data_IF_814363608223
#
_entry.id   IF_814363608223
#
_cell.length_a   1.000
_cell.length_b   1.000
_cell.length_c   1.000
_cell.angle_alpha   90.00
_cell.angle_beta   90.00
_cell.angle_gamma   90.00
#
_symmetry.space_group_name_H-M   'P 1'
#
loop_
_entity.id
_entity.type
_entity.pdbx_description
1 polymer ?
#
# COMPACT_ATOMS: atom_id res chain seq x y z
N UNK A 1 -37.19 7.41 -24.50
CA UNK A 1 -35.88 6.97 -25.09
C UNK A 1 -35.14 7.64 -24.27
N UNK A 2 -35.32 8.29 -23.12
CA UNK A 2 -34.20 8.71 -21.94
C UNK A 2 -33.68 7.59 -20.93
N UNK A 3 -34.25 6.63 -20.74
CA UNK A 3 -34.33 5.60 -20.09
C UNK A 3 -33.21 4.75 -20.46
N UNK A 4 -32.97 4.43 -22.05
CA UNK A 4 -32.04 3.37 -22.50
C UNK A 4 -30.99 3.92 -22.17
N UNK A 5 -30.74 5.11 -22.97
CA UNK A 5 -29.62 6.14 -22.75
C UNK A 5 -28.75 5.50 -21.79
N UNK A 6 -29.08 5.87 -20.38
CA UNK A 6 -28.48 5.83 -18.96
C UNK A 6 -28.30 4.33 -19.07
N UNK A 7 -28.60 3.32 -19.41
CA UNK A 7 -28.84 2.49 -19.15
C UNK A 7 -27.71 1.45 -19.69
N UNK A 8 -27.36 2.01 -21.09
CA UNK A 8 -26.07 1.33 -21.95
C UNK A 8 -24.74 2.17 -21.34
N UNK A 9 -24.89 3.81 -21.15
CA UNK A 9 -23.42 4.27 -21.03
C UNK A 9 -23.35 3.64 -19.15
N UNK A 10 -24.24 3.65 -18.34
CA UNK A 10 -23.81 2.39 -17.29
C UNK A 10 -23.13 1.46 -17.53
N UNK A 11 -24.02 0.50 -18.10
CA UNK A 11 -23.38 -0.69 -19.03
C UNK A 11 -21.88 -0.76 -19.22
N UNK A 12 -21.42 0.73 -20.26
CA UNK A 12 -20.28 0.71 -20.89
C UNK A 12 -19.17 1.30 -19.49
N UNK A 13 -19.56 1.92 -18.59
CA UNK A 13 -19.14 2.32 -17.38
C UNK A 13 -18.56 1.01 -16.70
N UNK A 14 -19.70 0.05 -16.52
CA UNK A 14 -19.39 -0.98 -15.84
C UNK A 14 -18.48 -2.34 -16.18
N UNK A 15 -18.83 -2.24 -17.95
CA UNK A 15 -17.89 -2.93 -18.52
C UNK A 15 -16.43 -2.81 -18.58
N UNK A 16 -16.17 -1.07 -18.37
CA UNK A 16 -14.76 -0.67 -18.92
C UNK A 16 -13.73 -1.02 -17.64
N UNK A 17 -14.61 -0.76 -16.45
CA UNK A 17 -14.01 -0.32 -14.94
C UNK A 17 -14.00 -1.98 -14.56
N UNK A 18 -14.58 -3.20 -15.24
CA UNK A 18 -14.66 -4.73 -15.00
C UNK A 18 -13.15 -5.15 -15.70
N UNK A 19 -12.91 -4.28 -17.10
CA UNK A 19 -12.24 -4.67 -17.94
C UNK A 19 -10.51 -4.19 -17.27
N UNK A 20 -10.97 -3.11 -16.76
CA UNK A 20 -9.59 -2.27 -16.28
C UNK A 20 -9.10 -2.94 -14.68
N UNK A 21 -10.52 -3.60 -14.18
CA UNK A 21 -9.67 -4.25 -12.75
C UNK A 21 -9.21 -5.69 -13.45
N UNK A 22 -9.86 -6.22 -14.25
CA UNK A 22 -9.14 -7.71 -14.87
C UNK A 22 -7.58 -7.39 -15.82
N UNK A 23 -7.14 -5.94 -16.42
CA UNK A 23 -6.17 -5.84 -16.32
C UNK A 23 -4.85 -5.60 -15.49
N UNK A 24 -5.70 -4.62 -14.22
CA UNK A 24 -4.51 -4.86 -13.36
C UNK A 24 -4.29 -6.39 -12.24
N UNK A 25 -5.29 -7.27 -12.46
CA UNK A 25 -5.37 -8.40 -11.27
C UNK A 25 -4.30 -9.29 -12.11
N UNK A 26 -3.85 -8.91 -13.79
CA UNK A 26 -3.60 -10.12 -14.45
C UNK A 26 -1.66 -9.51 -14.46
N UNK A 27 -1.82 -8.20 -14.45
CA UNK A 27 -0.14 -7.15 -14.24
C UNK A 27 -0.16 -7.84 -13.05
N UNK A 28 -0.75 -7.61 -11.46
CA UNK A 28 -0.64 -8.51 -10.44
C UNK A 28 -0.38 -9.61 -9.94
N UNK A 29 -0.90 -10.24 -10.91
CA UNK A 29 -0.29 -11.86 -11.02
C UNK A 29 0.92 -12.12 -11.25
N UNK A 30 1.15 -11.41 -12.96
CA UNK A 30 2.67 -11.27 -13.23
C UNK A 30 3.32 -11.03 -12.60
N UNK A 31 3.15 -9.88 -11.98
CA UNK A 31 4.08 -8.94 -10.95
C UNK A 31 4.70 -10.21 -10.08
N UNK A 32 3.41 -10.91 -9.81
CA UNK A 32 3.55 -11.89 -8.02
C UNK A 32 4.64 -12.43 -8.35
N UNK A 33 4.57 -13.48 -9.60
CA UNK A 33 5.15 -14.65 -10.10
C UNK A 33 6.65 -13.99 -10.66
N UNK A 34 7.04 -12.99 -11.30
CA UNK A 34 8.07 -12.73 -11.34
C UNK A 34 8.67 -12.28 -10.12
N UNK A 35 8.21 -12.07 -8.53
CA UNK A 35 8.66 -11.85 -7.57
C UNK A 35 9.40 -13.08 -6.94
N UNK A 36 8.17 -14.13 -6.99
CA UNK A 36 8.39 -15.22 -6.37
C UNK A 36 9.94 -16.06 -7.43
N UNK A 37 10.13 -15.50 -8.74
CA UNK A 37 10.93 -16.38 -9.38
C UNK A 37 12.42 -15.34 -8.92
N UNK A 38 11.77 -14.80 -8.33
CA UNK A 38 13.43 -13.70 -7.63
C UNK A 38 13.63 -13.85 -6.35
N UNK A 39 12.82 -14.53 -5.86
CA UNK A 39 13.40 -14.96 -4.11
C UNK A 39 14.22 -16.36 -4.71
N UNK A 40 14.07 -16.71 -5.85
CA UNK A 40 14.89 -18.47 -5.97
C UNK A 40 16.11 -17.86 -6.65
N UNK A 41 15.75 -17.08 -7.16
CA UNK A 41 17.54 -16.72 -7.93
C UNK A 41 18.11 -15.40 -7.42
N UNK A 42 19.48 -15.58 -7.89
CA UNK A 42 20.17 -14.10 -7.37
C UNK A 42 20.08 -13.43 -8.50
N UNK A 43 18.96 -12.05 -8.39
CA UNK A 43 18.58 -11.46 -9.54
C UNK A 43 19.87 -10.40 -9.78
N UNK A 44 20.34 -9.37 -10.46
CA UNK A 44 21.30 -8.69 -10.93
C UNK A 44 20.54 -7.26 -10.51
N UNK A 45 21.32 -5.79 -10.01
CA UNK A 45 20.08 -5.09 -9.59
C UNK A 45 19.53 -3.93 -10.79
N UNK A 46 19.75 -4.71 -12.03
CA UNK A 46 18.97 -4.14 -13.20
C UNK A 46 18.02 -5.23 -13.09
N UNK A 47 17.57 -6.18 -12.59
CA UNK A 47 16.65 -6.61 -12.66
C UNK A 47 15.34 -6.65 -11.65
N UNK A 48 16.38 -6.51 -10.50
CA UNK A 48 15.31 -5.30 -9.57
C UNK A 48 15.42 -4.84 -9.40
N UNK A 49 16.01 -3.14 -10.05
CA UNK A 49 15.37 -1.92 -10.82
C UNK A 49 13.95 -2.09 -11.48
N UNK A 50 14.25 -2.76 -12.71
CA UNK A 50 13.22 -3.50 -13.59
C UNK A 50 11.47 -3.54 -12.72
N UNK A 51 11.96 -4.79 -11.44
CA UNK A 51 10.50 -5.36 -11.06
C UNK A 51 10.32 -4.20 -10.08
N UNK A 52 10.72 -3.31 -9.63
CA UNK A 52 10.52 -2.24 -8.22
C UNK A 52 9.98 -1.13 -9.60
N UNK A 53 10.40 -0.75 -10.67
CA UNK A 53 9.74 0.13 -11.32
C UNK A 53 8.27 -0.94 -11.75
N UNK A 54 7.99 -1.79 -12.16
CA UNK A 54 6.94 -2.51 -12.47
C UNK A 54 5.92 -2.38 -11.32
N UNK A 55 6.34 -2.54 -10.09
CA UNK A 55 5.35 -2.71 -9.07
C UNK A 55 4.53 -1.09 -9.03
N UNK A 56 5.85 -0.33 -8.56
CA UNK A 56 5.64 0.80 -8.67
C UNK A 56 4.51 1.59 -9.48
N UNK A 57 4.46 1.21 -10.95
CA UNK A 57 3.71 1.95 -11.95
C UNK A 57 2.24 0.78 -11.78
N UNK A 58 2.39 -0.37 -10.81
CA UNK A 58 0.99 -1.03 -11.13
C UNK A 58 0.44 -0.64 -10.14
N UNK A 59 0.68 0.07 -8.86
CA UNK A 59 0.53 0.63 -7.89
C UNK A 59 -0.11 1.82 -7.60
N UNK A 60 0.47 2.67 -8.89
CA UNK A 60 -0.09 3.74 -9.14
C UNK A 60 -1.43 3.66 -10.26
N UNK A 61 -1.50 2.73 -10.82
CA UNK A 61 -2.42 2.46 -11.92
C UNK A 61 -3.56 2.08 -10.79
N UNK A 62 -3.44 0.47 -10.17
CA UNK A 62 -4.41 1.10 -9.15
C UNK A 62 -4.95 1.64 -8.19
N UNK A 63 -4.38 2.64 -8.01
CA UNK A 63 -4.92 3.79 -7.11
C UNK A 63 -5.72 5.13 -7.90
N UNK A 64 -5.22 5.15 -9.27
CA UNK A 64 -5.62 6.07 -10.09
C UNK A 64 -7.69 4.90 -10.16
N UNK A 65 -7.85 3.97 -10.30
CA UNK A 65 -9.04 3.20 -10.21
C UNK A 65 -9.91 3.46 -9.25
N UNK A 66 -9.45 3.39 -8.18
CA UNK A 66 -10.07 3.27 -6.93
C UNK A 66 -10.78 4.48 -6.71
N UNK A 67 -11.42 5.72 -7.15
CA UNK A 67 -12.30 6.38 -7.12
C UNK A 67 -13.32 6.22 -6.89
N UNK A 68 -13.71 4.75 -7.62
CA UNK A 68 -14.99 4.19 -7.43
C UNK A 68 -15.28 2.93 -5.90
N UNK A 69 -15.50 3.57 -4.57
CA UNK A 69 -16.09 2.28 -3.63
C UNK A 69 -15.36 1.12 -3.41
N UNK A 70 -14.92 1.52 -2.31
CA UNK A 70 -15.20 0.08 -1.49
C UNK A 70 -14.09 -0.62 0.28
N UNK A 71 -14.81 -0.79 0.93
CA UNK A 71 -14.46 -2.01 1.81
C UNK A 71 -13.22 -2.99 1.43
N UNK A 72 -13.00 -3.49 0.06
CA UNK A 72 -12.26 -4.22 -0.08
C UNK A 72 -10.62 -3.88 0.12
N UNK A 73 -10.22 -2.34 0.06
CA UNK A 73 -8.81 -2.18 -0.04
C UNK A 73 -7.94 -3.01 0.76
N UNK A 74 -8.37 -3.65 2.05
CA UNK A 74 -7.05 -4.08 2.96
C UNK A 74 -6.82 -5.37 2.31
N UNK A 75 -8.59 -6.45 2.38
CA UNK A 75 -8.54 -7.30 1.90
C UNK A 75 -7.88 -7.30 0.28
N UNK A 76 -7.78 -6.92 -0.46
CA UNK A 76 -6.72 -6.73 -1.62
C UNK A 76 -5.13 -6.81 -1.36
N UNK A 77 -4.83 -6.17 -0.07
CA UNK A 77 -3.83 -5.65 0.17
C UNK A 77 -2.76 -7.07 0.83
N UNK A 78 -3.89 -7.68 1.59
CA UNK A 78 -3.76 -9.08 2.37
C UNK A 78 -3.58 -9.99 1.37
N UNK A 79 -4.24 -10.37 0.33
CA UNK A 79 -4.21 -11.36 -0.72
C UNK A 79 -2.49 -10.92 -1.41
N UNK A 80 -2.47 -9.64 -1.72
CA UNK A 80 -1.08 -9.51 -2.82
C UNK A 80 -0.40 -10.01 -1.97
N UNK A 81 -0.01 -9.32 -0.28
CA UNK A 81 0.71 -9.71 0.30
C UNK A 81 1.10 -10.75 0.59
N UNK A 82 0.14 -12.21 1.29
CA UNK A 82 0.18 -13.49 1.10
C UNK A 82 0.66 -14.24 -0.28
N UNK A 83 0.45 -13.49 -1.41
CA UNK A 83 1.09 -14.06 -2.58
C UNK A 83 2.77 -13.67 -2.89
N UNK A 84 2.76 -12.48 -2.15
CA UNK A 84 4.70 -12.41 -2.14
C UNK A 84 5.42 -12.73 -1.06
N UNK A 85 4.68 -14.11 -0.24
CA UNK A 85 5.32 -14.59 1.11
C UNK A 85 5.61 -13.67 2.20
N UNK A 86 4.28 -12.65 2.20
CA UNK A 86 4.58 -11.22 3.46
C UNK A 86 3.41 -11.89 4.05
N UNK A 87 3.40 -11.73 5.18
CA UNK A 87 2.05 -12.15 6.36
C UNK A 87 2.26 -10.32 6.98
N UNK A 88 0.76 -9.61 6.68
CA UNK A 88 0.09 -8.40 7.78
C UNK A 88 -0.02 -8.68 8.80
N UNK A 89 0.19 -8.45 10.20
CA UNK A 89 -0.41 -8.66 11.17
C UNK A 89 -0.60 -7.49 11.37
N UNK A 90 -2.31 -6.94 11.63
CA UNK A 90 -2.74 -5.85 12.17
C UNK A 90 -3.17 -5.85 13.78
N UNK A 91 -2.91 -4.97 14.25
CA UNK A 91 -3.22 -4.52 15.74
C UNK A 91 -4.28 -3.34 16.12
N UNK A 92 -5.54 -3.22 16.82
CA UNK A 92 -6.05 -1.55 16.74
C UNK A 92 -7.47 -1.88 15.68
N UNK A 93 -7.96 -0.88 15.84
CA UNK A 93 -9.13 -0.21 14.83
C UNK A 93 -8.73 0.44 13.54
N UNK A 94 -8.96 -0.21 12.76
CA UNK A 94 -8.35 0.20 11.09
C UNK A 94 -9.07 1.57 10.75
N UNK A 95 -8.64 2.43 9.95
CA UNK A 95 -9.08 3.69 9.27
C UNK A 95 -9.91 3.60 8.80
N UNK A 96 -10.98 3.87 9.30
CA UNK A 96 -12.38 3.68 8.22
C UNK A 96 -12.42 5.14 7.39
N UNK A 97 -11.93 6.06 7.39
CA UNK A 97 -12.52 7.46 6.59
C UNK A 97 -11.18 6.80 5.34
N UNK A 98 -11.70 7.29 4.14
CA UNK A 98 -10.92 7.33 2.52
C UNK A 98 -9.50 7.83 2.45
N UNK A 99 -9.30 8.75 3.34
CA UNK A 99 -8.30 9.49 4.06
C UNK A 99 -7.15 8.48 4.65
N UNK A 100 -7.53 7.88 6.01
CA UNK A 100 -6.70 6.83 6.59
C UNK A 100 -6.34 5.88 5.53
N UNK A 101 -7.56 5.00 4.84
CA UNK A 101 -7.50 3.67 4.56
C UNK A 101 -6.12 4.02 3.32
N UNK A 102 -6.22 5.34 2.41
CA UNK A 102 -5.58 5.39 1.75
C UNK A 102 -3.96 5.78 1.97
N UNK A 103 -3.24 6.40 3.13
CA UNK A 103 -2.87 6.73 3.79
C UNK A 103 -1.66 5.19 4.18
N UNK A 104 -2.43 4.38 5.34
CA UNK A 104 -2.31 3.50 5.72
C UNK A 104 -1.88 2.47 4.89
N UNK A 105 -2.72 1.72 3.15
CA UNK A 105 -2.14 1.10 2.37
C UNK A 105 -1.05 1.33 1.79
N UNK A 106 -0.91 2.52 1.29
CA UNK A 106 0.60 2.71 1.21
C UNK A 106 1.83 3.28 1.58
N UNK A 107 0.92 3.38 2.88
CA UNK A 107 2.99 2.70 4.02
C UNK A 107 3.32 1.23 4.03
N UNK A 108 2.05 0.38 4.47
CA UNK A 108 2.18 -0.58 4.33
C UNK A 108 2.83 -1.46 3.38
N UNK A 109 2.05 -0.97 2.03
CA UNK A 109 2.93 -1.27 0.62
C UNK A 109 4.20 -0.78 1.04
N UNK A 110 5.06 0.22 0.95
CA UNK A 110 6.19 0.41 1.11
C UNK A 110 6.74 -0.01 2.21
N UNK A 111 6.60 -0.31 3.19
CA UNK A 111 7.10 -1.21 4.59
C UNK A 111 7.33 -2.63 4.13
N UNK A 112 6.54 -3.21 3.19
CA UNK A 112 6.69 -4.37 2.77
C UNK A 112 7.36 -4.32 1.65
N UNK A 113 7.57 -3.08 0.82
CA UNK A 113 8.46 -3.28 -0.55
C UNK A 113 10.19 -2.98 0.49
N UNK A 114 10.47 -2.37 1.91
CA UNK A 114 10.98 -2.17 2.26
C UNK A 114 11.88 -3.56 3.15
N UNK A 115 10.79 -4.23 3.44
CA UNK A 115 10.93 -5.87 4.18
C UNK A 115 11.85 -6.72 3.64
N UNK A 116 10.74 -6.74 2.18
CA UNK A 116 11.87 -7.59 0.82
C UNK A 116 13.35 -7.14 0.87
N UNK A 117 13.33 -5.98 0.38
CA UNK A 117 14.48 -5.53 0.17
C UNK A 117 15.50 -5.68 1.03
N UNK A 118 15.49 -4.67 2.09
CA UNK A 118 16.67 -4.23 2.97
C UNK A 118 16.70 -5.21 4.35
N UNK A 119 15.32 -5.53 4.41
CA UNK A 119 15.14 -6.43 5.82
C UNK A 119 15.41 -8.38 5.94
N UNK A 120 15.27 -8.61 4.63
CA UNK A 120 14.70 -10.04 4.39
C UNK A 120 14.02 -10.76 5.96
N UNK A 121 13.43 -9.73 6.04
CA UNK A 121 11.93 -10.36 6.87
C UNK A 121 10.58 -10.95 5.72
N UNK A 122 9.75 -11.49 6.58
CA UNK A 122 8.45 -12.36 6.14
C UNK A 122 7.04 -11.66 6.72
N UNK A 123 6.99 -10.69 8.21
CA UNK A 123 6.44 -9.87 8.14
C UNK A 123 5.94 -8.71 8.63
N UNK A 124 5.05 -8.21 8.73
CA UNK A 124 4.87 -6.63 8.35
C UNK A 124 3.76 -6.44 10.07
N UNK A 125 4.26 -5.59 10.81
CA UNK A 125 3.12 -5.54 11.85
C UNK A 125 2.69 -4.29 11.64
N UNK A 126 1.25 -3.65 11.79
CA UNK A 126 0.65 -2.53 11.72
C UNK A 126 -0.10 -2.32 12.91
N UNK A 127 0.15 -1.44 13.80
CA UNK A 127 -0.61 -1.25 14.25
C UNK A 127 -1.52 0.51 14.71
N UNK A 128 -2.57 0.46 14.88
CA UNK A 128 -3.80 1.44 14.54
C UNK A 128 -3.70 1.82 16.11
N UNK A 129 -3.67 3.43 16.53
CA UNK A 129 -4.04 3.48 17.90
C UNK A 129 -4.99 4.24 17.52
N UNK A 130 -5.84 4.87 17.81
CA UNK A 130 -7.23 5.85 18.09
C UNK A 130 -6.92 7.01 19.26
N UNK A 131 -6.81 8.08 18.82
CA UNK A 131 -6.77 9.38 19.58
C UNK A 131 -7.74 10.06 19.46
N UNK A 132 -8.44 11.27 20.43
CA UNK A 132 -9.14 12.09 20.49
C UNK A 132 -9.17 12.75 18.93
N UNK A 133 -8.53 13.46 18.11
CA UNK A 133 -8.44 14.00 17.07
C UNK A 133 -7.85 13.11 15.79
N UNK A 134 -6.62 11.89 16.19
CA UNK A 134 -5.75 11.71 15.52
C UNK A 134 -6.00 9.89 15.53
N UNK A 135 -5.12 9.41 14.20
CA UNK A 135 -5.15 8.16 14.23
C UNK A 135 -3.31 8.07 14.12
N UNK A 136 -3.15 7.34 14.89
CA UNK A 136 -1.36 6.81 14.79
C UNK A 136 -1.31 5.65 14.18
N UNK A 137 -0.51 5.52 13.00
CA UNK A 137 -0.28 4.43 12.48
C UNK A 137 1.12 3.80 12.72
N UNK A 138 1.56 2.73 13.39
CA UNK A 138 3.03 2.37 13.71
C UNK A 138 3.03 1.26 12.96
N UNK A 139 3.68 1.35 12.08
CA UNK A 139 4.66 -0.21 11.28
C UNK A 139 5.58 -0.24 11.45
N UNK A 140 6.02 -1.69 11.54
CA UNK A 140 7.12 -2.21 12.01
C UNK A 140 7.38 -3.74 10.90
N UNK A 141 8.56 -4.41 11.17
CA UNK A 141 8.65 -5.66 10.34
C UNK A 141 9.51 -6.78 11.44
N UNK A 142 9.80 -7.73 10.69
CA UNK A 142 10.27 -8.71 11.82
C UNK A 142 12.22 -9.30 11.34
N UNK A 143 12.36 -8.51 9.78
CA UNK A 143 13.64 -8.58 9.76
C UNK A 143 14.67 -7.90 10.15
N UNK A 144 15.76 -7.69 9.47
CA UNK A 144 17.43 -7.98 9.85
C UNK A 144 17.29 -6.17 10.46
N UNK A 145 17.69 -5.57 11.52
CA UNK A 145 17.72 -4.45 11.80
C UNK A 145 18.94 -3.61 10.97
N UNK A 146 18.66 -2.49 11.01
CA UNK A 146 19.40 -1.74 10.12
C UNK A 146 20.82 -1.55 10.54
N UNK A 147 21.61 -1.75 9.56
CA UNK A 147 23.02 -1.39 9.99
C UNK A 147 23.37 -0.01 10.22
N UNK A 148 22.98 0.72 9.52
CA UNK A 148 23.27 2.68 9.54
C UNK A 148 21.68 2.98 9.71
N UNK A 149 22.09 4.27 9.67
CA UNK A 149 20.75 5.45 10.43
C UNK A 149 20.09 5.11 8.35
N UNK A 150 18.68 5.13 8.53
CA UNK A 150 17.78 5.25 7.46
C UNK A 150 17.87 6.50 6.63
N UNK A 151 18.96 6.95 5.55
CA UNK A 151 18.16 7.64 4.89
C UNK A 151 17.35 7.69 4.36
N UNK A 152 16.09 8.49 4.48
CA UNK A 152 14.76 8.46 3.64
C UNK A 152 15.25 8.77 1.71
N UNK A 153 15.02 8.24 0.99
CA UNK A 153 15.38 8.47 0.33
C UNK A 153 14.00 7.45 -0.99
N UNK A 154 14.13 7.94 -2.30
CA UNK A 154 12.74 7.12 -3.08
C UNK A 154 11.48 7.12 -2.38
N UNK A 155 11.12 6.10 -2.24
CA UNK A 155 9.86 5.16 -1.46
C UNK A 155 9.28 5.84 -0.30
N UNK A 156 10.55 5.81 0.42
CA UNK A 156 10.02 6.80 2.22
C UNK A 156 9.35 8.49 1.71
N UNK A 157 10.48 9.11 1.08
CA UNK A 157 10.49 10.32 1.17
C UNK A 157 9.14 10.96 0.11
N UNK A 158 8.99 9.87 -0.63
CA UNK A 158 7.57 10.13 -1.45
C UNK A 158 5.91 9.67 -0.57
N UNK A 159 6.48 8.54 -0.08
CA UNK A 159 5.32 8.52 1.11
C UNK A 159 5.42 9.62 2.16
N UNK A 160 6.47 9.89 2.51
CA UNK A 160 6.73 11.36 3.51
C UNK A 160 5.71 12.72 2.52
N UNK A 161 6.21 12.82 1.43
CA UNK A 161 5.25 14.22 0.76
C UNK A 161 3.92 14.07 0.69
N UNK A 162 3.84 12.87 0.52
CA UNK A 162 2.04 12.13 0.29
C UNK A 162 1.41 12.44 1.72
N UNK A 163 1.74 12.37 2.68
CA UNK A 163 1.48 12.02 4.22
C UNK A 163 1.44 13.68 4.39
N UNK A 164 1.94 14.58 3.86
CA UNK A 164 1.97 15.56 4.57
C UNK A 164 1.27 16.47 3.63
N UNK A 165 0.88 16.44 2.24
CA UNK A 165 -0.40 16.81 1.75
C UNK A 165 -1.25 16.51 2.12
N UNK A 166 -1.22 15.70 2.58
CA UNK A 166 -2.82 14.91 3.42
C UNK A 166 -3.06 15.79 5.03
N UNK A 167 -2.08 16.45 5.19
CA UNK A 167 -2.25 17.01 6.50
C UNK A 167 -1.55 15.96 7.56
N UNK A 168 -1.08 14.87 7.29
CA UNK A 168 -0.55 14.37 8.38
C UNK A 168 0.65 14.44 8.69
N UNK A 169 1.45 13.56 9.71
CA UNK A 169 3.20 13.51 9.41
C UNK A 169 3.60 12.14 9.74
N UNK A 170 5.06 11.64 9.46
CA UNK A 170 5.73 11.30 9.39
C UNK A 170 6.57 10.62 10.26
N UNK A 171 6.81 9.79 10.90
CA UNK A 171 8.57 9.66 11.01
C UNK A 171 8.97 8.05 11.63
N UNK A 172 10.43 8.25 10.47
CA UNK A 172 10.74 6.91 10.41
C UNK A 172 12.42 6.71 11.51
N UNK A 173 12.25 5.71 12.61
CA UNK A 173 12.99 5.25 13.18
C UNK A 173 13.73 4.06 12.77
N UNK A 174 15.19 4.10 13.30
CA UNK A 174 16.30 2.91 12.62
C UNK A 174 16.83 2.18 13.63
N UNK A 175 16.77 2.63 14.64
CA UNK A 175 17.23 2.31 15.76
C UNK A 175 16.20 1.93 17.34
N UNK A 176 16.36 0.11 18.09
CA UNK A 176 17.00 -0.21 17.59
C UNK A 176 16.22 -1.60 16.52
N UNK A 177 15.62 -0.85 16.11
CA UNK A 177 14.65 -1.59 14.82
C UNK A 177 14.05 -0.79 13.98
N UNK A 178 13.75 -0.68 12.65
CA UNK A 178 13.24 0.04 11.70
C UNK A 178 11.48 0.17 12.35
N UNK A 179 11.44 1.50 12.73
CA UNK A 179 9.84 1.67 12.56
C UNK A 179 9.08 2.40 12.45
N UNK A 180 7.83 2.94 11.43
CA UNK A 180 7.48 4.05 10.95
C UNK A 180 6.24 4.62 11.77
N UNK A 181 6.20 5.47 12.32
CA UNK A 181 5.00 6.17 12.78
C UNK A 181 4.77 7.44 11.77
N UNK A 182 3.21 7.27 12.01
CA UNK A 182 2.55 8.21 10.89
C UNK A 182 1.36 8.43 11.90
N UNK A 183 0.89 9.99 12.10
CA UNK A 183 0.25 10.83 12.67
C UNK A 183 -1.21 11.28 11.40
N UNK A 184 -2.01 11.09 11.49
CA UNK A 184 -3.49 11.92 10.77
C UNK A 184 -4.22 12.22 10.96
N UNK A 185 -5.15 13.12 11.04
CA UNK A 185 -6.48 13.86 11.39
C UNK A 185 -7.12 12.67 10.98
N UNK A 186 -8.16 12.43 12.39
CA UNK A 186 -9.31 11.80 11.92
C UNK A 186 -10.66 12.79 10.93
N UNK A 187 -10.83 12.84 9.86
CA UNK A 187 -11.63 12.78 9.19
C UNK A 187 -12.84 13.62 10.05
N UNK A 188 -13.57 14.72 9.67
CA UNK A 188 -14.35 15.30 10.55
C UNK A 188 -16.06 13.83 9.59
N UNK A 189 -16.36 13.03 10.43
CA UNK A 189 -17.38 12.07 9.77
C UNK A 189 -18.67 13.37 9.56
N UNK A 190 -18.91 13.69 8.67
CA UNK A 190 -20.24 14.17 7.90
C UNK A 190 -20.95 13.13 7.81
N UNK A 191 -21.57 12.93 8.91
CA UNK A 191 -22.95 12.20 9.36
C UNK A 191 -23.82 12.86 8.80
N UNK A 192 -24.08 12.03 7.10
CA UNK A 192 -25.16 12.54 6.63
C UNK A 192 -26.46 11.22 6.26
#
# INVERSE_FOLDING_TARGET
>A
MRQYGETIEELTIEKETLSAKMNIHDKLGNLLILSRQSLDKDMTEEEKEVLLSTWKNTLVAFESMKESESNDTYDELFKAAKDIGISIIFSGKRPESRKGKKIAVKAIIECMTNTIKHAKGNEVYVSFKEMNRFIEIQITNNGEQPKEEIKEGGGLSSLRLFIEREGGSMKVISFPRFEMNITIEKGEEYDR
#
